data_IF_588163615878
#
_entry.id   IF_588163615878
#
_cell.length_a   1.000
_cell.length_b   1.000
_cell.length_c   1.000
_cell.angle_alpha   90.00
_cell.angle_beta   90.00
_cell.angle_gamma   90.00
#
_symmetry.space_group_name_H-M   'P 1'
#
loop_
_entity.id
_entity.type
_entity.pdbx_description
1 polymer ?
#
# COMPACT_ATOMS: atom_id res chain seq x y z
N UNK A 1 -8.55 -0.09 17.36
CA UNK A 1 -9.73 -0.98 16.65
C UNK A 1 -10.80 -1.13 17.12
N UNK A 2 -11.87 -0.89 15.99
CA UNK A 2 -13.19 -1.15 16.87
C UNK A 2 -13.58 -2.29 17.30
N UNK A 3 -14.35 -2.06 18.40
CA UNK A 3 -14.76 -3.55 19.45
C UNK A 3 -15.41 -4.48 18.37
N UNK A 4 -15.84 -4.28 17.45
CA UNK A 4 -16.43 -5.42 16.92
C UNK A 4 -15.34 -5.97 16.16
N UNK A 5 -14.39 -5.67 15.66
CA UNK A 5 -12.75 -6.52 14.58
C UNK A 5 -12.09 -6.96 16.17
N UNK A 6 -12.31 -6.52 17.45
CA UNK A 6 -11.46 -7.26 18.56
C UNK A 6 -11.64 -8.28 19.21
N UNK A 7 -13.27 -8.73 19.00
CA UNK A 7 -13.44 -9.94 19.24
C UNK A 7 -12.58 -11.25 17.83
N UNK A 8 -12.73 -10.64 17.03
CA UNK A 8 -11.74 -12.10 16.40
C UNK A 8 -10.63 -11.65 15.61
N UNK A 9 -10.08 -10.59 15.98
CA UNK A 9 -8.45 -10.52 16.00
C UNK A 9 -7.97 -10.15 17.12
N UNK A 10 -8.25 -10.90 18.06
CA UNK A 10 -7.12 -10.70 19.15
C UNK A 10 -6.06 -10.46 19.47
N UNK A 11 -5.13 -10.25 18.73
CA UNK A 11 -4.02 -11.03 18.34
C UNK A 11 -3.33 -9.75 17.24
N UNK A 12 -4.15 -9.07 16.22
CA UNK A 12 -3.55 -8.34 15.49
C UNK A 12 -2.77 -7.62 16.03
N UNK A 13 -1.61 -7.55 15.25
CA UNK A 13 -0.38 -6.57 15.61
C UNK A 13 -0.41 -5.35 14.38
N UNK A 14 -0.91 -5.77 13.24
CA UNK A 14 -0.24 -5.09 12.24
C UNK A 14 -1.95 -4.98 11.11
N UNK A 15 -2.27 -3.66 10.93
CA UNK A 15 -2.80 -3.90 9.48
C UNK A 15 -2.17 -3.62 8.25
N UNK A 16 -1.96 -4.83 7.40
CA UNK A 16 -1.07 -4.19 5.89
C UNK A 16 -2.16 -3.35 5.04
N UNK A 17 -2.72 -2.44 4.22
CA UNK A 17 -3.32 -2.20 3.31
C UNK A 17 -2.36 -1.65 2.25
N UNK A 18 -2.65 -1.54 1.03
CA UNK A 18 -2.35 -0.59 -0.23
C UNK A 18 -2.90 0.81 -0.19
N UNK A 19 -2.24 1.84 -0.22
CA UNK A 19 -2.77 3.10 -0.47
C UNK A 19 -1.97 3.29 -1.85
N UNK A 20 -2.92 4.19 -2.09
CA UNK A 20 -2.51 5.07 -3.86
C UNK A 20 -2.58 6.45 -3.49
N UNK A 21 -1.68 7.01 -3.53
CA UNK A 21 -1.50 8.69 -3.75
C UNK A 21 -1.36 8.91 -5.05
N UNK A 22 -2.36 9.83 -5.53
CA UNK A 22 -2.26 10.99 -6.83
C UNK A 22 -0.69 11.74 -6.62
N UNK A 23 -0.31 11.53 -7.92
CA UNK A 23 0.89 12.51 -8.54
C UNK A 23 0.69 13.52 -9.86
N UNK A 24 1.72 14.50 -9.70
CA UNK A 24 1.75 15.23 -10.91
C UNK A 24 2.43 14.54 -11.97
N UNK A 25 1.81 14.78 -13.24
CA UNK A 25 2.14 14.08 -14.76
C UNK A 25 3.46 13.87 -14.89
N UNK A 26 4.36 13.12 -14.64
CA UNK A 26 5.70 13.35 -14.93
C UNK A 26 5.75 13.79 -16.72
N UNK A 27 7.03 14.00 -16.82
CA UNK A 27 7.36 14.77 -17.87
C UNK A 27 8.02 13.62 -18.74
N UNK A 28 8.57 12.36 -18.11
CA UNK A 28 8.93 11.69 -18.70
C UNK A 28 8.54 10.48 -18.97
N UNK A 29 8.02 10.02 -20.42
CA UNK A 29 7.16 9.36 -21.10
C UNK A 29 6.99 7.51 -20.42
N UNK A 30 8.56 7.33 -20.23
CA UNK A 30 8.63 5.86 -19.41
C UNK A 30 7.68 6.02 -18.62
N UNK A 31 8.13 6.97 -17.52
CA UNK A 31 7.63 6.99 -16.27
C UNK A 31 6.30 7.35 -15.75
N UNK A 32 5.76 8.40 -17.02
CA UNK A 32 4.55 8.31 -16.92
C UNK A 32 3.45 6.73 -17.47
N UNK A 33 4.28 6.32 -18.71
CA UNK A 33 3.53 5.13 -18.41
C UNK A 33 3.15 3.74 -17.43
N UNK A 34 4.41 3.83 -16.37
CA UNK A 34 4.55 3.41 -15.25
C UNK A 34 3.74 3.83 -14.29
N UNK A 35 3.22 5.44 -13.93
CA UNK A 35 2.91 5.47 -12.86
C UNK A 35 1.27 5.65 -12.96
N UNK A 36 0.73 5.36 -14.43
CA UNK A 36 -0.69 5.53 -15.07
C UNK A 36 -1.36 4.37 -14.09
N UNK A 37 -2.77 4.90 -13.78
CA UNK A 37 -3.53 4.06 -13.06
C UNK A 37 -4.80 3.68 -14.17
N UNK A 38 -4.92 2.85 -14.91
CA UNK A 38 -5.65 3.02 -15.53
C UNK A 38 -7.50 3.09 -15.06
N UNK A 39 -7.21 2.54 -13.55
CA UNK A 39 -8.58 2.22 -12.74
C UNK A 39 -8.91 3.87 -12.47
N UNK A 40 -7.64 4.51 -11.83
CA UNK A 40 -8.08 5.94 -11.42
C UNK A 40 -7.89 6.73 -12.49
N UNK A 41 -7.91 6.37 -13.94
CA UNK A 41 -7.61 7.32 -14.92
C UNK A 41 -6.48 8.76 -14.86
N UNK A 42 -5.88 8.50 -13.88
CA UNK A 42 -4.92 9.18 -13.27
C UNK A 42 -3.20 8.96 -13.02
N UNK A 43 -1.94 9.62 -12.80
CA UNK A 43 -0.96 9.21 -12.41
C UNK A 43 -0.92 8.84 -11.03
N UNK A 44 -0.77 7.77 -10.55
CA UNK A 44 -0.72 7.71 -9.30
C UNK A 44 0.44 6.69 -8.82
N UNK A 45 0.99 6.46 -7.57
CA UNK A 45 1.96 6.16 -7.12
C UNK A 45 1.13 4.76 -5.70
N UNK A 46 1.68 3.85 -5.73
CA UNK A 46 1.07 2.89 -4.81
C UNK A 46 2.30 2.50 -3.74
N UNK A 47 1.73 2.25 -2.50
CA UNK A 47 2.86 2.11 -1.60
C UNK A 47 1.54 0.91 -1.02
N UNK A 48 2.91 0.06 0.07
CA UNK A 48 1.94 -0.73 1.26
C UNK A 48 2.10 0.19 2.71
N UNK A 49 1.35 -0.07 3.63
CA UNK A 49 1.13 0.98 4.33
C UNK A 49 0.75 -0.34 5.76
N UNK A 50 1.61 -0.26 6.72
CA UNK A 50 1.34 -1.39 7.73
C UNK A 50 1.28 -0.19 9.27
N UNK A 51 -0.36 -0.29 9.65
CA UNK A 51 -0.86 0.38 10.47
C UNK A 51 -1.26 -0.46 11.76
N UNK A 52 -0.39 0.24 13.44
CA UNK A 52 -1.19 -0.90 14.57
C UNK A 52 -2.83 -0.69 14.67
N UNK A 53 -3.05 -1.48 15.55
CA UNK A 53 -4.71 -1.36 15.90
C UNK A 53 -4.56 -0.08 16.61
N UNK A 54 -3.66 0.37 17.35
CA UNK A 54 -3.57 1.51 17.83
C UNK A 54 -4.03 3.01 16.97
N UNK A 55 -3.67 2.90 15.69
CA UNK A 55 -3.41 3.70 14.73
C UNK A 55 -2.31 4.34 14.18
N UNK A 56 -1.51 3.75 14.95
CA UNK A 56 -0.17 4.49 14.46
C UNK A 56 0.77 3.72 13.70
N UNK A 57 1.42 4.39 12.42
CA UNK A 57 1.68 3.78 11.60
C UNK A 57 3.59 2.99 11.53
N UNK A 58 3.18 1.82 11.30
CA UNK A 58 4.34 0.52 11.75
C UNK A 58 5.58 0.35 10.54
N UNK A 59 4.40 0.59 9.19
CA UNK A 59 5.56 0.33 8.45
C UNK A 59 5.35 1.00 6.74
N UNK A 60 6.13 1.37 6.57
CA UNK A 60 6.00 1.85 4.69
C UNK A 60 6.38 1.38 3.50
N UNK A 61 5.91 0.71 2.77
CA UNK A 61 7.08 0.34 1.36
C UNK A 61 7.92 0.97 0.73
N UNK A 62 8.97 0.71 0.10
CA UNK A 62 8.98 1.42 -1.36
C UNK A 62 7.69 1.80 -2.45
N UNK A 63 7.49 3.29 -2.59
CA UNK A 63 6.68 3.43 -4.07
C UNK A 63 7.16 2.42 -5.05
N UNK A 64 5.60 1.96 -5.68
CA UNK A 64 5.96 1.46 -6.83
C UNK A 64 4.80 2.18 -7.95
N UNK A 65 5.00 2.24 -8.73
CA UNK A 65 3.70 2.90 -9.93
C UNK A 65 2.19 2.67 -10.30
N UNK A 66 1.78 3.13 -10.02
CA UNK A 66 0.45 3.24 -10.54
C UNK A 66 -0.25 1.91 -11.15
N UNK A 67 0.59 1.46 -12.39
CA UNK A 67 0.38 0.20 -13.01
C UNK A 67 0.38 -0.92 -12.82
N UNK A 68 1.39 -1.11 -11.56
CA UNK A 68 1.50 -2.28 -10.69
C UNK A 68 0.66 -2.73 -9.43
N UNK A 69 0.10 -4.10 -10.07
CA UNK A 69 -0.83 -4.55 -8.85
C UNK A 69 -0.46 -4.75 -7.54
N UNK A 70 -1.72 -4.91 -6.82
CA UNK A 70 -1.41 -4.75 -5.69
C UNK A 70 -0.80 -5.89 -4.99
N UNK A 71 -1.10 -6.93 -5.18
CA UNK A 71 0.14 -8.38 -5.01
C UNK A 71 1.59 -8.40 -5.23
N UNK A 72 1.84 -7.53 -7.17
CA UNK A 72 3.28 -7.61 -6.61
C UNK A 72 4.17 -6.18 -6.41
N UNK A 73 3.30 -5.48 -5.60
CA UNK A 73 3.76 -4.38 -4.64
C UNK A 73 4.09 -4.90 -3.20
N UNK A 74 3.31 -6.38 -2.57
CA UNK A 74 3.54 -7.01 -1.80
C UNK A 74 4.56 -7.87 -1.81
N UNK A 75 4.91 -8.29 -2.77
CA UNK A 75 5.75 -9.35 -3.22
C UNK A 75 7.27 -8.78 -3.80
N UNK A 76 7.43 -7.23 -4.26
CA UNK A 76 8.20 -6.35 -4.22
C UNK A 76 9.37 -6.62 -3.16
N UNK A 77 8.19 -6.34 -1.90
CA UNK A 77 8.78 -5.71 -0.59
C UNK A 77 9.34 -6.66 0.45
N UNK A 78 10.64 -6.90 0.54
CA UNK A 78 11.22 -8.02 1.26
C UNK A 78 10.74 -7.81 2.58
N UNK A 79 9.79 -7.26 2.98
CA UNK A 79 9.25 -7.13 4.78
C UNK A 79 8.48 -8.82 4.62
N UNK A 80 9.52 -9.28 5.93
CA UNK A 80 8.62 -10.08 6.80
C UNK A 80 7.37 -10.47 7.10
N UNK A 81 6.73 -11.36 6.51
CA UNK A 81 5.22 -11.59 7.16
C UNK A 81 5.73 -11.81 8.14
N UNK A 82 5.12 -10.98 8.93
CA UNK A 82 4.93 -10.74 11.04
C UNK A 82 3.73 -11.02 10.85
N UNK A 83 2.45 -11.90 10.43
CA UNK A 83 1.73 -12.55 11.01
C UNK A 83 1.48 -13.49 11.73
N UNK A 84 1.61 -12.99 12.98
CA UNK A 84 1.57 -13.00 14.91
C UNK A 84 0.01 -13.42 14.61
#
# INVERSE_FOLDING_TARGET
MPTSFRKFFKKCAVIMDCSEVFVERPSDLMARAQVWSNYKHHSTIKFLIGITPQGTISYISKCAGGRISDESTKVHTLATCICV
#
